data_IF_322932456901
#
_entry.id   IF_322932456901
#
_cell.length_a   1.000
_cell.length_b   1.000
_cell.length_c   1.000
_cell.angle_alpha   90.00
_cell.angle_beta   90.00
_cell.angle_gamma   90.00
#
_symmetry.space_group_name_H-M   'P 1'
#
loop_
_entity.id
_entity.type
_entity.pdbx_description
1 polymer ?
#
# COMPACT_ATOMS: atom_id res chain seq x y z
N UNK A 1 -2.61 -6.58 -19.23
CA UNK A 1 -0.96 -5.63 -18.29
C UNK A 1 -1.57 -6.28 -16.90
N UNK A 2 -0.13 -6.59 -16.57
CA UNK A 2 0.66 -7.25 -15.64
C UNK A 2 0.77 -5.58 -14.82
N UNK A 3 0.70 -5.43 -13.90
CA UNK A 3 0.79 -4.34 -12.64
C UNK A 3 1.75 -4.45 -11.82
N UNK A 4 2.53 -3.83 -11.07
CA UNK A 4 2.92 -4.03 -10.25
C UNK A 4 2.86 -2.91 -8.65
N UNK A 5 2.89 -3.51 -7.77
CA UNK A 5 2.12 -2.97 -6.47
C UNK A 5 2.70 -1.44 -6.05
N UNK A 6 3.53 -1.95 -5.82
CA UNK A 6 4.62 -1.08 -4.61
C UNK A 6 5.26 -0.03 -5.71
N UNK A 7 5.24 1.21 -5.03
CA UNK A 7 5.92 2.32 -5.74
C UNK A 7 5.72 2.32 -7.42
N UNK A 8 4.06 1.20 -7.43
CA UNK A 8 3.69 1.62 -8.91
C UNK A 8 2.38 2.39 -9.06
N UNK A 9 1.36 1.62 -8.16
CA UNK A 9 0.08 1.84 -7.83
C UNK A 9 -0.17 3.00 -5.82
N UNK A 10 0.90 1.95 -5.25
CA UNK A 10 0.83 2.61 -4.35
C UNK A 10 2.17 2.79 -3.49
N UNK A 11 2.36 3.62 -2.77
CA UNK A 11 3.27 3.68 -1.48
C UNK A 11 2.72 3.25 -0.45
N UNK A 12 3.64 2.08 0.40
CA UNK A 12 3.11 1.66 1.71
C UNK A 12 4.78 2.00 2.50
N UNK A 13 4.38 2.03 3.71
CA UNK A 13 5.35 2.82 4.59
C UNK A 13 5.15 1.46 6.13
N UNK A 14 5.66 1.68 6.67
CA UNK A 14 6.00 1.15 7.83
C UNK A 14 5.45 2.50 8.89
N UNK A 15 4.06 2.00 9.67
CA UNK A 15 3.60 3.46 10.04
C UNK A 15 4.54 3.58 11.34
N UNK A 16 5.07 3.16 11.96
CA UNK A 16 6.27 3.72 13.14
C UNK A 16 7.11 4.21 12.28
N UNK A 17 7.73 4.05 11.05
CA UNK A 17 8.75 4.56 10.42
C UNK A 17 8.65 5.84 9.93
N UNK A 18 7.26 6.41 9.48
CA UNK A 18 6.77 7.34 8.31
C UNK A 18 7.03 8.82 9.52
N UNK A 19 7.37 9.64 9.36
CA UNK A 19 7.33 11.11 9.90
C UNK A 19 6.21 11.49 9.86
N UNK A 20 5.47 11.92 11.36
CA UNK A 20 4.03 12.45 11.58
C UNK A 20 4.06 13.79 10.31
N UNK A 21 4.86 14.40 10.40
CA UNK A 21 4.88 15.86 9.46
C UNK A 21 4.79 15.79 7.85
N UNK A 22 5.37 14.57 7.47
CA UNK A 22 5.07 13.81 6.05
C UNK A 22 3.65 13.33 5.65
N UNK A 23 3.20 12.47 6.79
CA UNK A 23 1.71 12.07 7.19
C UNK A 23 1.05 13.27 6.68
N UNK A 24 0.92 14.08 7.78
CA UNK A 24 -0.16 15.20 7.77
C UNK A 24 -0.34 16.45 6.44
N UNK A 25 0.88 16.44 6.09
CA UNK A 25 1.19 16.99 4.64
C UNK A 25 0.25 16.10 3.77
N UNK A 26 0.64 14.84 3.61
CA UNK A 26 0.04 13.96 2.34
C UNK A 26 -1.48 14.03 2.70
N UNK A 27 -2.21 14.18 3.77
CA UNK A 27 -3.77 13.63 4.35
C UNK A 27 -4.24 15.35 4.17
N UNK A 28 -3.51 16.72 4.32
CA UNK A 28 -3.86 17.64 4.12
C UNK A 28 -3.77 18.07 2.43
N UNK A 29 -2.84 17.52 1.99
CA UNK A 29 -2.75 17.44 0.49
C UNK A 29 -4.01 16.62 -0.72
N UNK A 30 -4.81 15.60 0.31
CA UNK A 30 -5.77 15.36 -0.40
C UNK A 30 -5.73 13.46 -0.59
N UNK A 31 -4.48 13.31 -0.14
CA UNK A 31 -4.27 11.85 -0.92
C UNK A 31 -5.17 11.18 -0.48
N UNK A 32 -5.44 9.66 -1.06
CA UNK A 32 -6.25 8.69 -0.73
C UNK A 32 -5.48 8.08 0.06
N UNK A 33 -5.71 7.28 1.60
CA UNK A 33 -4.92 6.56 2.33
C UNK A 33 -5.50 5.93 3.10
N UNK A 34 -4.94 4.78 3.76
CA UNK A 34 -5.58 4.28 4.82
C UNK A 34 -4.50 2.66 5.35
N UNK A 35 -4.75 3.12 6.88
CA UNK A 35 -3.94 1.99 7.67
C UNK A 35 -4.31 0.17 7.30
N UNK A 36 -3.29 -0.13 7.15
CA UNK A 36 -3.67 -1.75 6.97
C UNK A 36 -2.68 -2.39 8.40
N UNK A 37 -3.01 -3.79 8.85
CA UNK A 37 -2.77 -4.66 9.86
C UNK A 37 -2.07 -5.43 8.83
N UNK A 38 -0.70 -6.09 8.94
CA UNK A 38 0.14 -7.30 8.18
C UNK A 38 0.30 -8.13 8.70
N UNK A 39 -0.18 -9.05 9.19
CA UNK A 39 0.66 -10.53 10.08
C UNK A 39 1.84 -10.89 9.20
N UNK A 40 2.55 -11.07 9.50
CA UNK A 40 3.44 -11.69 9.31
C UNK A 40 3.94 -13.28 9.80
N UNK A 41 4.06 -14.29 8.79
CA UNK A 41 4.42 -15.51 9.29
C UNK A 41 5.84 -15.73 10.09
N UNK A 42 6.77 -14.12 9.89
CA UNK A 42 7.81 -14.55 11.10
C UNK A 42 7.44 -14.27 12.34
N UNK A 43 8.00 -14.86 13.69
CA UNK A 43 7.21 -15.12 14.82
C UNK A 43 8.27 -14.13 15.84
N UNK A 44 7.61 -13.45 16.20
CA UNK A 44 8.17 -12.32 17.47
C UNK A 44 8.78 -13.22 18.61
N UNK A 45 9.76 -12.71 20.17
CA UNK A 45 10.32 -13.72 20.72
C UNK A 45 9.03 -14.36 21.56
N UNK A 46 8.04 -14.71 21.76
CA UNK A 46 6.92 -15.50 22.30
C UNK A 46 6.59 -16.71 21.00
N UNK A 47 6.69 -16.55 20.01
CA UNK A 47 5.90 -17.42 18.99
C UNK A 47 4.79 -16.98 18.57
N UNK A 48 4.56 -15.75 19.17
CA UNK A 48 3.41 -14.93 17.90
C UNK A 48 2.92 -14.44 17.18
N UNK A 49 2.71 -14.26 15.70
CA UNK A 49 3.12 -13.77 14.63
C UNK A 49 3.06 -12.08 14.61
N UNK A 50 4.39 -11.80 14.10
CA UNK A 50 4.84 -10.06 14.29
C UNK A 50 3.53 -10.03 13.37
N UNK A 51 3.14 -8.43 14.12
CA UNK A 51 2.15 -7.51 13.48
C UNK A 51 2.80 -6.40 13.14
N UNK A 52 2.58 -5.99 11.86
CA UNK A 52 3.21 -4.81 11.15
C UNK A 52 2.30 -3.56 10.60
N UNK A 53 2.50 -2.86 11.18
CA UNK A 53 1.38 -1.69 10.84
C UNK A 53 1.68 -0.80 9.47
N UNK A 54 1.06 -0.74 8.56
CA UNK A 54 1.61 -0.38 7.26
C UNK A 54 0.62 1.11 7.07
N UNK A 55 1.25 2.44 6.64
CA UNK A 55 0.02 3.49 6.16
C UNK A 55 0.32 3.42 4.63
N UNK A 56 -0.57 2.56 3.88
CA UNK A 56 -0.67 3.17 2.39
C UNK A 56 -1.06 4.26 1.82
N UNK A 57 -0.49 5.20 1.03
CA UNK A 57 -1.31 6.27 0.02
C UNK A 57 -1.30 5.68 -1.75
N UNK A 58 -2.60 5.67 -1.96
CA UNK A 58 -2.85 5.67 -3.36
C UNK A 58 -1.68 6.44 -4.56
N UNK A 59 -1.81 6.24 -5.21
CA UNK A 59 -0.98 7.14 -6.64
C UNK A 59 -2.41 8.20 -6.84
N UNK A 60 -2.10 9.10 -7.15
CA UNK A 60 -3.31 10.25 -7.03
C UNK A 60 -3.67 9.92 -9.07
N UNK A 61 -5.16 9.41 -8.80
CA UNK A 61 -5.66 8.77 -9.82
C UNK A 61 -6.46 7.53 -10.12
N UNK A 62 -5.60 6.50 -9.25
CA UNK A 62 -5.26 5.15 -9.54
C UNK A 62 -6.73 4.99 -9.80
N UNK A 63 -7.87 5.12 -9.21
CA UNK A 63 -9.15 4.56 -9.25
C UNK A 63 -9.96 4.73 -11.06
N UNK A 64 -9.51 6.20 -11.52
CA UNK A 64 -9.47 6.87 -12.63
C UNK A 64 -9.20 5.82 -14.23
N UNK A 65 -7.20 5.72 -13.38
CA UNK A 65 -6.30 5.16 -14.27
C UNK A 65 -6.55 3.63 -14.38
N UNK A 66 -7.17 3.49 -13.65
CA UNK A 66 -7.53 1.29 -13.81
C UNK A 66 -9.25 1.22 -14.31
N UNK A 67 -9.66 1.99 -13.98
CA UNK A 67 -11.10 2.06 -14.95
C UNK A 67 -10.99 2.36 -16.63
N UNK A 68 -10.08 2.99 -17.28
CA UNK A 68 -9.69 3.62 -17.66
C UNK A 68 -9.31 2.30 -18.87
N UNK A 69 -8.25 1.76 -18.04
CA UNK A 69 -7.23 0.37 -18.59
C UNK A 69 -8.21 -0.70 -18.94
N UNK A 70 -8.68 -1.22 -17.48
CA UNK A 70 -9.56 -2.27 -17.37
C UNK A 70 -10.45 -2.28 -18.72
N UNK A 71 -11.06 -0.86 -19.86
CA UNK A 71 -11.84 -0.89 -20.65
C UNK A 71 -10.97 -1.73 -22.47
N UNK A 72 -9.55 -1.99 -22.17
CA UNK A 72 -8.80 -2.34 -23.55
C UNK A 72 -8.01 -3.65 -23.09
N UNK A 73 -8.10 -4.12 -21.84
CA UNK A 73 -6.95 -4.96 -21.04
C UNK A 73 -7.45 -5.53 -20.22
N UNK A 74 -6.85 -7.01 -20.16
CA UNK A 74 -7.20 -7.68 -19.03
C UNK A 74 -6.08 -7.35 -17.54
N UNK A 75 -6.50 -6.88 -16.16
CA UNK A 75 -5.54 -6.75 -15.33
C UNK A 75 -5.07 -7.39 -14.75
N UNK A 76 -3.82 -7.92 -14.69
CA UNK A 76 -3.35 -8.74 -13.37
C UNK A 76 -2.03 -7.97 -13.09
N UNK A 77 -2.80 -8.44 -11.45
CA UNK A 77 -1.70 -7.65 -10.46
C UNK A 77 -0.37 -8.52 -10.03
N UNK A 78 0.37 -8.10 -9.99
CA UNK A 78 1.81 -8.91 -9.73
C UNK A 78 2.68 -8.44 -9.22
N UNK A 79 2.95 -8.54 -7.44
CA UNK A 79 3.41 -7.65 -6.73
C UNK A 79 4.49 -8.94 -6.11
N UNK A 80 5.77 -8.33 -5.02
CA UNK A 80 6.08 -9.68 -4.40
C UNK A 80 5.76 -9.30 -2.97
N UNK A 81 4.59 -8.53 -2.65
CA UNK A 81 4.09 -8.39 -1.46
C UNK A 81 3.73 -9.59 -0.80
N UNK A 82 3.60 -10.14 0.69
CA UNK A 82 3.79 -11.16 1.29
C UNK A 82 2.76 -11.68 1.03
N UNK A 83 2.81 -13.40 1.38
CA UNK A 83 1.73 -14.09 1.82
C UNK A 83 1.73 -14.05 3.88
#
# INVERSE_FOLDING_TARGET
>A
VVLDLDETLVCAYETSSLPAALRSQAIEAGLNWFDLECVSSDKEGEGKPKINYVTVFERPGLKEFLLKLSKFADLVLFTAGLE
#
